data_IF_514607201035
#
_entry.id   IF_514607201035
#
_cell.length_a   1.000
_cell.length_b   1.000
_cell.length_c   1.000
_cell.angle_alpha   90.00
_cell.angle_beta   90.00
_cell.angle_gamma   90.00
#
_symmetry.space_group_name_H-M   'P 1'
#
loop_
_entity.id
_entity.type
_entity.pdbx_description
1 polymer ?
#
# COMPACT_ATOMS: atom_id res chain seq x y z
N UNK A 1 -53.16 -1.82 -47.93
CA UNK A 1 -51.74 -2.53 -48.27
C UNK A 1 -51.05 -1.24 -47.87
N UNK A 2 -50.54 -0.60 -46.69
CA UNK A 2 -49.87 0.41 -46.22
C UNK A 2 -48.04 -0.35 -45.82
N UNK A 3 -47.05 -0.02 -46.32
CA UNK A 3 -45.98 -0.73 -45.59
C UNK A 3 -45.58 0.42 -44.60
N UNK A 4 -44.98 0.45 -43.84
CA UNK A 4 -44.60 1.76 -43.04
C UNK A 4 -43.25 1.14 -42.95
N UNK A 5 -42.50 2.28 -43.90
CA UNK A 5 -40.79 2.20 -44.11
C UNK A 5 -40.47 2.67 -42.51
N UNK A 6 -39.98 1.57 -41.40
CA UNK A 6 -39.39 1.85 -40.54
C UNK A 6 -37.91 2.27 -41.20
N UNK A 7 -37.22 3.47 -40.82
CA UNK A 7 -36.03 3.55 -41.54
C UNK A 7 -35.07 3.48 -40.26
N UNK A 8 -34.48 2.43 -39.69
CA UNK A 8 -34.07 2.08 -38.88
C UNK A 8 -32.73 2.97 -38.51
N UNK A 9 -32.59 4.41 -37.94
CA UNK A 9 -31.74 5.73 -37.66
C UNK A 9 -30.72 4.69 -36.87
N UNK A 10 -29.44 4.44 -38.06
CA UNK A 10 -28.08 4.30 -37.52
C UNK A 10 -27.63 5.40 -36.48
N UNK A 11 -26.63 4.91 -35.53
CA UNK A 11 -26.24 5.56 -34.82
C UNK A 11 -25.28 6.35 -35.14
N UNK A 12 -25.74 7.72 -35.03
CA UNK A 12 -24.78 8.42 -35.42
C UNK A 12 -23.27 8.66 -34.69
N UNK A 13 -22.19 8.63 -35.50
CA UNK A 13 -20.93 8.64 -35.33
C UNK A 13 -20.57 9.74 -34.42
N UNK A 14 -20.15 9.02 -33.11
CA UNK A 14 -19.44 9.89 -32.04
C UNK A 14 -18.51 11.65 -32.85
N UNK A 15 -19.26 12.28 -32.43
CA UNK A 15 -18.25 13.85 -33.08
C UNK A 15 -16.61 13.71 -33.02
N UNK A 16 -15.73 13.97 -33.58
CA UNK A 16 -14.77 13.79 -33.27
C UNK A 16 -14.60 14.89 -31.69
N UNK A 17 -14.94 16.14 -31.82
CA UNK A 17 -14.76 16.69 -30.56
C UNK A 17 -14.32 16.02 -29.16
N UNK A 18 -15.29 15.19 -29.24
CA UNK A 18 -15.83 14.28 -27.86
C UNK A 18 -14.59 13.68 -27.61
N UNK A 19 -13.95 13.02 -29.07
CA UNK A 19 -12.21 12.23 -28.52
C UNK A 19 -11.25 13.42 -28.31
N UNK A 20 -11.31 14.66 -28.32
CA UNK A 20 -10.26 15.54 -28.68
C UNK A 20 -10.78 15.58 -26.82
N UNK A 21 -12.25 16.07 -26.11
CA UNK A 21 -11.91 16.37 -25.02
C UNK A 21 -11.59 15.60 -23.74
N UNK A 22 -11.82 13.84 -24.44
CA UNK A 22 -11.68 12.95 -23.50
C UNK A 22 -10.15 12.79 -23.77
N UNK A 23 -9.41 13.02 -24.43
CA UNK A 23 -7.64 13.02 -24.59
C UNK A 23 -7.06 14.04 -23.91
N UNK A 24 -8.27 15.46 -23.99
CA UNK A 24 -7.49 16.18 -23.40
C UNK A 24 -7.60 16.08 -21.73
N UNK A 25 -8.71 15.83 -21.27
CA UNK A 25 -9.14 15.14 -20.24
C UNK A 25 -8.29 14.29 -19.82
N UNK A 26 -7.83 13.33 -20.60
CA UNK A 26 -7.23 12.17 -19.97
C UNK A 26 -5.63 12.79 -19.42
N UNK A 27 -5.39 13.65 -20.52
CA UNK A 27 -3.66 13.97 -20.26
C UNK A 27 -3.44 14.99 -19.20
N UNK A 28 -4.67 15.91 -18.87
CA UNK A 28 -5.04 16.90 -17.84
C UNK A 28 -4.48 15.99 -16.49
N UNK A 29 -5.29 15.12 -16.56
CA UNK A 29 -5.48 13.30 -15.30
C UNK A 29 -3.79 13.22 -15.39
N UNK A 30 -3.46 12.87 -16.24
CA UNK A 30 -1.94 12.40 -15.95
C UNK A 30 -0.95 13.65 -15.66
N UNK A 31 -1.21 14.76 -16.21
CA UNK A 31 -0.30 15.79 -15.45
C UNK A 31 -0.50 16.30 -14.36
N UNK A 32 -1.31 16.58 -13.59
CA UNK A 32 -1.93 16.45 -12.25
C UNK A 32 -1.06 15.00 -11.67
N UNK A 33 -1.51 14.25 -12.18
CA UNK A 33 -0.83 12.73 -11.24
C UNK A 33 0.44 12.47 -11.09
N UNK A 34 1.11 13.00 -12.52
CA UNK A 34 2.23 12.48 -12.71
C UNK A 34 3.14 13.69 -12.37
N UNK A 35 2.65 14.95 -12.40
CA UNK A 35 3.59 16.25 -12.12
C UNK A 35 4.58 15.83 -10.60
N UNK A 36 3.69 15.86 -9.68
CA UNK A 36 4.28 16.04 -8.29
C UNK A 36 5.18 15.03 -8.23
N UNK A 37 5.14 13.62 -8.95
CA UNK A 37 6.10 12.55 -8.98
C UNK A 37 7.41 13.04 -9.50
N UNK A 38 7.43 13.50 -11.20
CA UNK A 38 7.97 13.94 -11.55
C UNK A 38 8.79 15.07 -11.03
N UNK A 39 8.60 15.97 -9.95
CA UNK A 39 9.03 16.98 -9.13
C UNK A 39 9.73 16.54 -7.59
N UNK A 40 9.36 15.33 -7.17
CA UNK A 40 10.12 14.61 -6.63
C UNK A 40 11.48 13.90 -7.09
N UNK A 41 11.31 13.17 -8.22
CA UNK A 41 12.57 12.66 -9.53
C UNK A 41 13.30 14.30 -9.49
N UNK A 42 12.62 14.86 -10.28
CA UNK A 42 13.60 16.24 -10.18
C UNK A 42 14.32 17.06 -9.31
N UNK A 43 13.91 16.98 -8.14
CA UNK A 43 14.55 17.53 -6.74
C UNK A 43 15.74 16.29 -6.64
N UNK A 44 15.16 15.38 -6.70
CA UNK A 44 16.01 14.18 -6.19
C UNK A 44 17.57 14.41 -7.09
N UNK A 45 17.31 14.76 -8.31
CA UNK A 45 18.64 14.88 -9.21
C UNK A 45 19.22 16.25 -9.39
N UNK A 46 18.15 17.32 -8.84
CA UNK A 46 19.08 18.29 -8.28
C UNK A 46 20.23 18.66 -7.54
N UNK A 47 21.49 19.34 -7.70
CA UNK A 47 22.64 19.78 -7.01
C UNK A 47 21.88 20.46 -5.67
N UNK A 48 22.21 20.23 -4.48
CA UNK A 48 21.47 21.06 -2.80
C UNK A 48 21.75 22.40 -3.32
N UNK A 49 23.13 22.76 -3.52
CA UNK A 49 23.27 24.66 -3.53
C UNK A 49 22.28 24.66 -4.68
N UNK A 50 21.98 24.30 -5.70
CA UNK A 50 21.30 25.07 -7.17
C UNK A 50 19.93 25.04 -6.86
N UNK A 51 19.35 24.23 -5.65
CA UNK A 51 17.55 23.93 -5.58
C UNK A 51 17.13 25.16 -5.96
N UNK A 52 17.82 26.46 -4.79
CA UNK A 52 17.01 27.46 -4.60
C UNK A 52 16.75 28.23 -5.94
N UNK A 53 17.94 28.45 -6.36
CA UNK A 53 17.96 29.14 -7.72
C UNK A 53 17.41 28.33 -9.05
N UNK A 54 17.29 27.39 -8.40
CA UNK A 54 16.33 27.05 -10.00
C UNK A 54 14.99 25.87 -9.13
N UNK A 55 14.07 27.01 -8.64
CA UNK A 55 13.01 25.99 -7.99
C UNK A 55 12.05 25.87 -8.79
N UNK A 56 11.38 27.35 -9.88
CA UNK A 56 10.73 27.21 -10.95
C UNK A 56 10.85 26.47 -12.17
N UNK A 57 12.03 25.93 -12.25
CA UNK A 57 12.91 24.78 -13.66
C UNK A 57 11.40 23.88 -13.72
N UNK A 58 11.20 22.65 -14.71
CA UNK A 58 10.61 22.01 -14.70
C UNK A 58 11.67 21.10 -14.90
N UNK A 59 12.94 21.32 -15.36
CA UNK A 59 14.14 20.08 -15.97
C UNK A 59 15.18 20.77 -14.42
N UNK A 60 15.60 19.53 -13.80
CA UNK A 60 17.18 19.76 -13.24
C UNK A 60 18.37 20.36 -14.44
N UNK A 61 18.89 21.57 -13.31
CA UNK A 61 19.80 22.72 -14.08
C UNK A 61 21.11 22.24 -13.85
N UNK A 62 21.48 21.54 -13.07
CA UNK A 62 22.86 20.48 -12.68
C UNK A 62 22.31 18.79 -12.30
N UNK A 63 22.03 18.25 -13.37
CA UNK A 63 21.65 16.80 -13.09
C UNK A 63 22.93 15.98 -12.17
N UNK A 64 22.52 15.80 -11.14
CA UNK A 64 23.26 14.83 -10.46
C UNK A 64 22.66 13.55 -9.48
N UNK A 65 23.70 12.09 -9.62
CA UNK A 65 23.19 11.27 -8.57
C UNK A 65 23.35 11.23 -6.91
N UNK A 66 24.17 12.79 -6.82
CA UNK A 66 24.79 12.68 -5.36
C UNK A 66 24.06 12.49 -4.23
N UNK A 67 22.93 13.12 -4.29
CA UNK A 67 21.78 12.74 -3.90
C UNK A 67 21.56 11.53 -3.09
N UNK A 68 21.20 10.43 -4.71
CA UNK A 68 21.13 9.04 -4.07
C UNK A 68 22.27 8.26 -3.57
N UNK A 69 23.49 8.58 -3.51
CA UNK A 69 24.66 8.20 -2.99
C UNK A 69 24.95 8.64 -1.47
N UNK A 70 24.21 9.57 -1.28
CA UNK A 70 24.52 10.17 0.59
C UNK A 70 23.12 9.68 0.88
N UNK A 71 22.32 8.95 0.16
CA UNK A 71 21.06 8.28 1.02
C UNK A 71 21.17 7.29 1.16
N UNK A 72 22.01 6.25 -0.02
CA UNK A 72 22.45 4.93 0.38
C UNK A 72 23.73 4.64 1.04
N UNK A 73 24.64 5.86 2.37
CA UNK A 73 25.10 5.74 2.84
C UNK A 73 27.09 5.79 2.23
N UNK A 74 26.76 5.92 1.11
CA UNK A 74 28.21 6.15 -0.09
C UNK A 74 29.01 7.50 -0.28
N UNK A 75 28.58 8.59 0.89
CA UNK A 75 29.03 9.73 1.47
C UNK A 75 28.97 10.26 2.79
N UNK A 76 30.07 10.63 3.39
CA UNK A 76 30.29 11.18 4.58
C UNK A 76 29.30 12.37 4.96
N UNK A 77 28.59 12.26 6.18
CA UNK A 77 27.79 13.45 6.74
C UNK A 77 28.94 14.93 6.38
N UNK A 78 29.91 14.77 7.06
CA UNK A 78 30.85 15.85 6.38
C UNK A 78 30.58 16.32 5.01
N UNK A 79 31.11 15.31 4.10
CA UNK A 79 31.08 15.42 2.90
C UNK A 79 29.83 16.20 2.07
N UNK A 80 28.55 15.55 2.58
CA UNK A 80 27.38 15.80 2.27
C UNK A 80 26.83 17.43 2.86
N UNK A 81 27.70 17.69 4.27
CA UNK A 81 27.10 19.44 4.67
C UNK A 81 28.34 20.26 3.19
N UNK A 82 29.39 19.97 3.23
CA UNK A 82 30.15 20.36 2.06
C UNK A 82 29.34 20.73 0.80
N UNK A 83 28.69 20.42 0.43
CA UNK A 83 28.06 20.25 -0.85
C UNK A 83 26.64 21.07 -0.36
N UNK A 84 26.32 21.43 0.93
CA UNK A 84 24.42 21.97 1.05
C UNK A 84 24.08 20.87 1.55
N UNK A 85 23.97 19.35 1.99
CA UNK A 85 22.89 18.49 1.93
C UNK A 85 23.02 18.78 3.98
N UNK A 86 22.60 17.83 4.57
CA UNK A 86 22.42 18.01 5.78
C UNK A 86 23.38 16.29 6.24
N UNK A 87 23.69 16.63 7.71
CA UNK A 87 24.71 15.49 7.67
C UNK A 87 23.87 14.39 8.27
N UNK A 88 22.81 14.47 7.75
CA UNK A 88 21.99 13.20 7.94
C UNK A 88 22.68 11.89 7.76
N UNK A 89 22.69 11.13 8.63
CA UNK A 89 23.19 9.59 8.56
C UNK A 89 21.80 8.60 8.98
N UNK A 90 21.28 8.19 7.59
CA UNK A 90 20.49 6.73 7.90
C UNK A 90 20.98 5.71 7.05
N UNK A 91 21.01 4.57 7.70
CA UNK A 91 21.27 3.23 7.21
C UNK A 91 20.07 3.04 6.57
N UNK A 92 19.91 3.33 5.25
CA UNK A 92 18.94 3.19 3.78
C UNK A 92 18.82 1.35 3.90
N UNK A 93 19.87 0.78 3.80
CA UNK A 93 19.65 -0.89 3.88
C UNK A 93 19.54 -1.22 4.60
N UNK A 94 19.16 -0.90 5.81
CA UNK A 94 18.92 -1.73 7.38
C UNK A 94 16.82 -1.16 7.26
N UNK A 95 16.61 -0.02 7.43
CA UNK A 95 15.69 0.62 7.49
C UNK A 95 14.60 0.04 6.19
N UNK A 96 14.76 -0.11 5.37
CA UNK A 96 14.61 -1.05 4.13
C UNK A 96 14.45 -2.29 4.31
N UNK A 97 15.29 -3.41 4.61
CA UNK A 97 15.16 -4.45 5.51
C UNK A 97 13.45 -4.29 6.40
N UNK A 98 14.14 -3.65 7.63
CA UNK A 98 12.80 -3.62 8.55
C UNK A 98 11.46 -3.49 7.97
N UNK A 99 11.14 -2.50 6.68
CA UNK A 99 10.12 -1.87 5.99
C UNK A 99 9.80 -3.21 5.40
N UNK A 100 10.50 -4.01 4.48
CA UNK A 100 10.16 -5.02 4.01
C UNK A 100 9.86 -6.29 4.75
N UNK A 101 10.30 -6.56 5.71
CA UNK A 101 9.74 -7.47 7.02
C UNK A 101 8.55 -7.08 7.20
N UNK A 102 8.50 -5.95 8.33
CA UNK A 102 7.30 -5.08 8.59
C UNK A 102 6.04 -5.66 7.35
N UNK A 103 6.38 -5.32 6.40
CA UNK A 103 5.43 -5.20 5.18
C UNK A 103 5.01 -6.54 5.01
N UNK A 104 5.76 -7.46 4.69
CA UNK A 104 5.52 -9.20 4.33
C UNK A 104 4.79 -9.58 5.43
N UNK A 105 5.18 -9.07 6.85
CA UNK A 105 4.90 -9.94 8.36
C UNK A 105 3.64 -9.71 8.24
N UNK A 106 2.78 -8.41 8.41
CA UNK A 106 1.45 -7.43 8.35
C UNK A 106 0.89 -8.52 7.24
N UNK A 107 1.12 -8.97 6.07
CA UNK A 107 0.40 -9.07 4.71
C UNK A 107 -0.12 -10.52 5.10
N UNK A 108 1.17 -10.78 5.53
CA UNK A 108 1.12 -12.43 5.35
C UNK A 108 0.14 -13.17 6.95
N UNK A 109 0.10 -12.10 7.94
CA UNK A 109 -0.61 -12.57 8.98
C UNK A 109 -1.60 -12.04 9.05
N UNK A 110 -2.20 -10.51 8.51
CA UNK A 110 -3.63 -10.26 8.42
C UNK A 110 -4.38 -11.28 7.00
N UNK A 111 -3.33 -11.06 6.35
CA UNK A 111 -4.37 -12.04 4.62
C UNK A 111 -4.60 -13.34 5.75
N UNK A 112 -3.70 -13.86 5.94
CA UNK A 112 -3.86 -15.76 6.79
C UNK A 112 -5.31 -15.57 7.70
N UNK A 113 -5.33 -14.49 8.80
CA UNK A 113 -5.73 -15.12 9.51
C UNK A 113 -7.07 -14.42 9.13
N UNK A 114 -7.32 -13.16 8.06
CA UNK A 114 -8.45 -12.89 7.81
C UNK A 114 -9.61 -13.76 7.08
N UNK A 115 -8.45 -14.77 5.89
CA UNK A 115 -9.24 -15.42 5.61
C UNK A 115 -9.51 -16.49 6.09
N UNK A 116 -8.88 -17.07 7.30
CA UNK A 116 -9.47 -18.29 8.16
C UNK A 116 -10.80 -17.36 8.35
N UNK A 117 -10.92 -16.64 9.22
CA UNK A 117 -12.10 -16.02 10.00
C UNK A 117 -13.26 -15.50 8.92
N UNK A 118 -12.48 -15.63 7.32
CA UNK A 118 -13.95 -14.94 6.75
C UNK A 118 -14.51 -16.26 6.11
N UNK A 119 -13.75 -17.77 6.26
CA UNK A 119 -14.23 -18.97 5.81
C UNK A 119 -14.71 -19.19 7.21
N UNK A 120 -14.72 -19.14 8.00
CA UNK A 120 -15.64 -19.10 9.02
C UNK A 120 -16.56 -18.73 9.32
N UNK A 121 -17.02 -17.40 8.90
CA UNK A 121 -18.14 -16.19 8.37
C UNK A 121 -18.87 -17.11 7.34
N UNK A 122 -18.19 -17.79 6.30
CA UNK A 122 -18.86 -17.89 5.70
C UNK A 122 -19.41 -19.46 5.29
N UNK A 123 -18.69 -20.21 5.71
CA UNK A 123 -19.19 -21.85 5.15
C UNK A 123 -19.60 -22.49 7.04
N UNK A 124 -18.93 -21.96 7.94
CA UNK A 124 -18.83 -23.06 9.13
C UNK A 124 -20.48 -22.27 10.20
N UNK A 125 -20.56 -23.22 10.78
CA UNK A 125 -22.16 -22.93 11.66
C UNK A 125 -21.72 -22.98 13.20
N UNK A 126 -21.30 -21.78 13.96
CA UNK A 126 -21.01 -22.24 15.44
C UNK A 126 -22.01 -20.87 15.99
N UNK A 127 -22.14 -21.34 17.60
CA UNK A 127 -22.97 -20.57 18.37
C UNK A 127 -22.27 -19.11 18.04
N UNK A 128 -23.12 -18.09 18.39
CA UNK A 128 -22.65 -16.26 18.28
C UNK A 128 -22.08 -15.93 17.22
N UNK A 129 -22.00 -16.82 15.99
CA UNK A 129 -21.42 -16.25 14.50
C UNK A 129 -22.18 -15.01 14.34
N UNK A 130 -23.35 -15.24 14.33
CA UNK A 130 -24.06 -13.51 13.88
C UNK A 130 -23.32 -12.12 14.56
N UNK A 131 -23.60 -12.52 16.00
CA UNK A 131 -22.78 -11.43 16.75
C UNK A 131 -21.42 -11.00 16.89
N UNK A 132 -20.14 -12.04 17.16
CA UNK A 132 -19.03 -11.79 15.87
C UNK A 132 -18.88 -11.40 14.87
N UNK A 133 -19.88 -11.55 13.85
CA UNK A 133 -19.73 -10.64 12.55
C UNK A 133 -20.11 -9.60 12.61
N UNK A 134 -21.14 -9.32 13.28
CA UNK A 134 -21.78 -7.64 13.90
C UNK A 134 -20.53 -6.93 14.92
N UNK A 135 -20.17 -7.77 15.17
CA UNK A 135 -18.57 -7.32 16.20
C UNK A 135 -17.37 -6.99 15.02
N UNK A 136 -17.38 -7.68 14.02
CA UNK A 136 -16.17 -7.18 13.60
C UNK A 136 -16.56 -6.31 12.07
N UNK A 137 -17.64 -5.84 11.99
CA UNK A 137 -18.45 -5.18 11.07
C UNK A 137 -17.90 -3.67 12.34
N UNK A 138 -18.92 -3.82 13.37
CA UNK A 138 -18.78 -2.87 14.23
C UNK A 138 -17.08 -1.98 14.45
N UNK A 139 -16.34 -3.38 14.27
CA UNK A 139 -14.97 -2.65 14.76
C UNK A 139 -14.46 -1.26 13.76
N UNK A 140 -15.18 -1.81 12.42
CA UNK A 140 -14.54 -0.93 10.95
C UNK A 140 -14.82 0.51 11.29
N UNK A 141 -16.54 0.53 12.44
CA UNK A 141 -16.62 2.16 12.29
C UNK A 141 -15.83 3.02 13.48
N UNK A 142 -15.25 2.06 14.21
CA UNK A 142 -13.47 2.65 15.31
C UNK A 142 -12.57 3.75 14.63
N UNK A 143 -12.52 4.84 14.64
CA UNK A 143 -11.36 5.83 13.91
C UNK A 143 -9.77 4.32 14.79
N UNK A 144 -9.06 4.26 13.84
CA UNK A 144 -7.82 3.71 14.39
C UNK A 144 -7.50 4.73 15.35
N UNK A 145 -7.18 5.98 15.14
CA UNK A 145 -6.67 6.79 16.09
C UNK A 145 -7.06 7.15 16.89
N UNK A 146 -8.98 6.32 17.96
CA UNK A 146 -8.94 5.78 18.95
C UNK A 146 -8.09 5.21 19.60
N UNK A 147 -7.96 4.13 18.91
CA UNK A 147 -7.02 2.73 19.75
C UNK A 147 -5.75 2.49 19.31
N UNK A 148 -5.27 4.01 19.33
CA UNK A 148 -3.74 4.26 19.38
C UNK A 148 -3.00 4.32 20.80
N UNK A 149 -3.40 4.80 21.78
CA UNK A 149 -3.11 4.92 23.13
C UNK A 149 -3.55 3.87 24.06
N UNK A 150 -4.58 2.68 23.65
CA UNK A 150 -4.65 1.40 24.47
C UNK A 150 -3.38 0.85 23.54
N UNK A 151 -3.49 0.61 22.45
CA UNK A 151 -2.30 -0.09 21.76
C UNK A 151 -1.02 0.08 22.68
N UNK A 152 -0.80 1.15 22.39
CA UNK A 152 0.35 2.09 22.58
C UNK A 152 1.59 1.58 24.07
N UNK A 153 0.25 1.41 25.35
CA UNK A 153 0.28 1.20 26.51
C UNK A 153 0.33 -0.28 26.73
N UNK A 154 -0.52 -1.44 25.92
CA UNK A 154 -0.38 -2.87 25.80
C UNK A 154 1.17 -3.33 25.49
N UNK A 155 1.46 -2.53 24.43
CA UNK A 155 2.97 -2.81 23.22
C UNK A 155 3.79 -2.77 24.41
N UNK A 156 3.75 -1.34 25.36
CA UNK A 156 5.12 -0.95 26.61
C UNK A 156 4.89 -2.02 27.18
N UNK A 157 3.58 -2.37 28.15
CA UNK A 157 3.58 -3.40 29.42
C UNK A 157 4.03 -4.72 28.84
N UNK A 158 3.37 -5.09 27.43
CA UNK A 158 4.68 -6.56 26.61
C UNK A 158 6.04 -6.25 26.83
N UNK A 159 6.40 -5.27 26.90
CA UNK A 159 8.00 -4.80 26.42
C UNK A 159 8.72 -5.00 24.93
N UNK A 160 7.35 -4.55 24.13
CA UNK A 160 7.65 -4.81 22.94
C UNK A 160 8.10 -3.51 22.00
N UNK A 161 8.40 -2.29 22.61
CA UNK A 161 8.67 -1.13 21.91
C UNK A 161 10.12 -1.59 22.00
N UNK A 162 10.47 -0.60 20.47
CA UNK A 162 11.75 -1.05 19.67
C UNK A 162 12.08 -2.63 19.42
N UNK A 163 10.59 -3.20 18.98
CA UNK A 163 10.91 -4.30 18.40
C UNK A 163 9.94 -4.69 17.52
N UNK A 164 9.91 -5.44 16.36
CA UNK A 164 9.20 -5.89 15.09
C UNK A 164 8.00 -6.21 15.29
N UNK A 165 8.04 -6.89 17.01
CA UNK A 165 6.50 -7.50 17.59
C UNK A 165 5.81 -6.29 17.64
N UNK A 166 6.57 -5.03 18.54
CA UNK A 166 5.74 -4.34 18.59
C UNK A 166 5.31 -3.18 17.57
N UNK A 167 5.84 -3.09 16.57
CA UNK A 167 5.33 -3.14 15.38
C UNK A 167 3.95 -3.86 14.61
N UNK A 168 4.40 -4.78 14.53
CA UNK A 168 3.67 -5.70 13.63
C UNK A 168 2.48 -6.06 14.46
N UNK A 169 2.11 -6.26 15.98
CA UNK A 169 1.05 -6.88 16.61
C UNK A 169 0.05 -6.31 16.30
N UNK A 170 -0.65 -4.54 16.02
CA UNK A 170 -1.55 -4.17 15.93
C UNK A 170 -2.65 -4.82 14.79
N UNK A 171 -1.71 -4.87 14.04
CA UNK A 171 -2.13 -5.07 12.26
C UNK A 171 -2.13 -6.73 11.81
N UNK A 172 -1.45 -7.67 12.64
CA UNK A 172 -1.36 -9.10 12.45
C UNK A 172 -2.24 -9.33 12.54
N UNK A 173 -3.32 -9.69 13.58
CA UNK A 173 -4.65 -10.28 13.90
C UNK A 173 -5.88 -10.14 12.79
N UNK A 174 -6.58 -9.36 12.17
CA UNK A 174 -7.22 -9.31 12.01
C UNK A 174 -7.77 -7.85 11.23
N UNK A 175 -8.38 -7.83 9.72
CA UNK A 175 -8.93 -6.90 9.66
C UNK A 175 -10.33 -7.06 8.85
N UNK A 176 -11.28 -6.37 9.56
CA UNK A 176 -13.07 -5.98 9.14
C UNK A 176 -13.32 -6.15 8.00
N UNK A 177 -12.46 -4.94 7.30
CA UNK A 177 -12.46 -5.04 5.76
C UNK A 177 -12.36 -6.48 4.78
N UNK A 178 -11.08 -6.63 5.36
CA UNK A 178 -10.38 -8.19 4.78
C UNK A 178 -11.32 -9.04 5.09
N UNK A 179 -12.16 -9.73 6.40
CA UNK A 179 -12.86 -10.47 6.91
C UNK A 179 -14.58 -10.25 5.58
N UNK A 180 -14.54 -8.97 5.70
CA UNK A 180 -15.91 -8.64 4.60
C UNK A 180 -16.03 -9.03 3.27
N UNK A 181 -14.97 -8.48 2.80
CA UNK A 181 -14.23 -8.74 1.38
C UNK A 181 -14.41 -10.29 1.00
N UNK A 182 -13.25 -11.06 1.23
CA UNK A 182 -12.86 -12.26 1.61
C UNK A 182 -14.36 -13.18 1.77
N UNK A 183 -15.15 -12.93 3.00
CA UNK A 183 -16.16 -13.28 3.46
C UNK A 183 -17.74 -13.76 1.98
N UNK A 184 -17.77 -12.14 1.30
CA UNK A 184 -18.30 -12.05 0.28
C UNK A 184 -17.71 -12.78 -0.84
N UNK A 185 -16.73 -13.01 -1.33
CA UNK A 185 -16.22 -13.72 -2.14
C UNK A 185 -16.46 -15.31 -1.94
N UNK A 186 -16.17 -15.67 -0.65
CA UNK A 186 -16.48 -16.94 0.06
C UNK A 186 -17.69 -17.57 -0.38
N UNK A 187 -18.90 -16.48 0.18
CA UNK A 187 -20.51 -17.04 -0.46
C UNK A 187 -20.78 -17.08 -1.50
N UNK A 188 -20.09 -16.66 -2.46
CA UNK A 188 -20.65 -16.50 -4.42
C UNK A 188 -19.97 -18.03 -4.53
N UNK A 189 -19.00 -18.40 -4.30
CA UNK A 189 -18.31 -19.78 -4.50
C UNK A 189 -19.53 -20.79 -4.16
N UNK A 190 -19.31 -21.54 -5.58
CA UNK A 190 -20.45 -23.02 -5.84
C UNK A 190 -20.15 -23.81 -4.49
N UNK A 191 -21.64 -24.26 -4.19
CA UNK A 191 -21.15 -24.93 -2.81
C UNK A 191 -20.98 -26.46 -2.78
N UNK A 192 -21.43 -26.82 -4.53
CA UNK A 192 -21.09 -28.49 -4.87
C UNK A 192 -19.74 -28.94 -4.99
N UNK A 193 -19.08 -27.81 -5.08
CA UNK A 193 -17.41 -28.27 -5.22
C UNK A 193 -17.03 -28.57 -3.30
N UNK A 194 -17.63 -28.07 -2.34
CA UNK A 194 -17.72 -28.12 -0.85
C UNK A 194 -18.06 -29.23 -0.49
N UNK A 195 -19.64 -29.69 -0.98
CA UNK A 195 -20.48 -30.67 -0.91
C UNK A 195 -19.19 -32.36 -1.28
N UNK A 196 -18.76 -32.13 -2.72
CA UNK A 196 -18.03 -33.52 -3.20
C UNK A 196 -16.58 -33.51 -2.15
N UNK A 197 -16.45 -32.61 -2.17
CA UNK A 197 -14.99 -32.71 -1.14
C UNK A 197 -15.32 -33.50 0.35
N UNK A 198 -16.34 -33.16 0.51
CA UNK A 198 -17.22 -34.09 2.17
C UNK A 198 -17.69 -34.88 1.88
N UNK A 199 -18.05 -35.53 0.84
CA UNK A 199 -18.16 -37.06 0.41
C UNK A 199 -17.45 -37.52 -0.40
N UNK A 200 -15.62 -37.13 -0.20
CA UNK A 200 -14.99 -37.87 -0.06
C UNK A 200 -13.68 -37.90 1.52
N UNK A 201 -14.86 -37.63 2.50
CA UNK A 201 -14.21 -37.62 3.57
C UNK A 201 -13.44 -36.20 3.75
N UNK A 202 -13.50 -35.02 2.80
CA UNK A 202 -12.19 -33.91 3.32
C UNK A 202 -12.83 -33.09 4.38
N UNK A 203 -12.16 -33.01 5.52
CA UNK A 203 -12.11 -32.21 6.42
C UNK A 203 -12.36 -30.68 6.42
N UNK A 204 -12.91 -29.90 6.68
CA UNK A 204 -13.18 -28.20 6.43
C UNK A 204 -12.08 -27.75 6.35
N UNK A 205 -10.74 -27.52 7.20
CA UNK A 205 -9.69 -27.04 7.19
C UNK A 205 -8.68 -27.84 5.87
N UNK A 206 -9.23 -29.04 5.32
CA UNK A 206 -8.50 -29.68 3.72
C UNK A 206 -9.76 -28.71 3.01
N UNK A 207 -10.56 -28.48 2.67
CA UNK A 207 -11.68 -27.96 1.79
C UNK A 207 -11.01 -26.23 1.94
N UNK A 208 -10.86 -25.87 2.98
CA UNK A 208 -9.97 -24.57 3.16
C UNK A 208 -8.99 -24.03 2.29
N UNK A 209 -8.15 -25.06 2.55
CA UNK A 209 -6.51 -25.12 1.89
C UNK A 209 -7.09 -25.66 0.51
N UNK A 210 -7.51 -26.85 -0.17
CA UNK A 210 -7.18 -27.43 -1.11
C UNK A 210 -8.17 -27.02 -2.16
N UNK A 211 -9.58 -25.99 -1.46
CA UNK A 211 -10.17 -25.69 -2.58
C UNK A 211 -10.56 -24.29 -2.22
N UNK A 212 -10.88 -23.91 -1.29
CA UNK A 212 -11.50 -22.22 -1.10
C UNK A 212 -9.92 -21.39 -1.96
N UNK A 213 -8.78 -22.24 -0.87
CA UNK A 213 -7.98 -20.57 -1.09
C UNK A 213 -7.23 -20.92 -2.61
N UNK A 214 -7.35 -22.26 -2.93
CA UNK A 214 -6.70 -21.87 -4.52
C UNK A 214 -7.96 -21.36 -5.37
N UNK A 215 -9.20 -21.45 -5.24
CA UNK A 215 -10.21 -20.84 -5.82
C UNK A 215 -10.50 -19.38 -6.02
N UNK A 216 -9.41 -18.61 -4.64
CA UNK A 216 -9.44 -17.40 -4.17
C UNK A 216 -8.47 -16.62 -4.56
N UNK A 217 -7.47 -16.76 -4.93
CA UNK A 217 -6.42 -16.27 -5.85
C UNK A 217 -6.20 -14.60 -5.99
N UNK A 218 -7.14 -14.24 -6.95
CA UNK A 218 -7.32 -12.86 -7.18
C UNK A 218 -8.24 -12.22 -6.17
N UNK A 219 -9.12 -12.31 -5.12
CA UNK A 219 -9.45 -12.18 -4.12
C UNK A 219 -8.83 -11.00 -2.98
N UNK A 220 -7.71 -12.65 -2.64
CA UNK A 220 -6.51 -13.12 -2.14
C UNK A 220 -5.43 -11.69 -2.13
N UNK A 221 -5.11 -11.99 -3.51
CA UNK A 221 -4.27 -10.86 -4.15
C UNK A 221 -4.83 -9.67 -3.46
N UNK A 222 -6.05 -9.48 -3.99
CA UNK A 222 -6.04 -8.27 -3.43
C UNK A 222 -6.01 -7.44 -2.21
N UNK A 223 -6.47 -8.13 -1.21
CA UNK A 223 -6.34 -8.15 -0.01
C UNK A 223 -5.41 -7.78 0.36
N UNK A 224 -4.28 -8.80 0.19
CA UNK A 224 -2.58 -8.72 0.42
C UNK A 224 -1.76 -7.53 0.12
N UNK A 225 -2.92 -7.24 -1.39
CA UNK A 225 -1.61 -5.71 -2.03
C UNK A 225 -2.63 -5.01 -1.45
N UNK A 226 -3.71 -4.57 -0.61
CA UNK A 226 -4.24 -3.55 0.03
C UNK A 226 -3.46 -3.12 1.27
N UNK A 227 -3.47 -3.96 1.75
CA UNK A 227 -2.45 -4.28 3.40
C UNK A 227 -1.42 -4.26 3.09
N UNK A 228 -0.44 -4.76 1.84
CA UNK A 228 0.77 -3.67 1.32
C UNK A 228 1.39 -2.59 1.37
N UNK A 229 0.25 -2.02 0.61
CA UNK A 229 0.48 -0.70 0.44
C UNK A 229 -0.07 0.05 1.57
N UNK A 230 -0.97 -0.50 2.51
CA UNK A 230 -1.23 0.30 3.73
C UNK A 230 0.35 0.10 5.05
N UNK A 231 1.20 -1.15 4.98
CA UNK A 231 1.81 -1.13 6.18
C UNK A 231 3.21 -0.49 5.64
N UNK A 232 3.36 -0.76 4.14
CA UNK A 232 4.32 0.10 3.27
C UNK A 232 4.56 1.36 3.79
N UNK A 233 3.16 2.26 4.00
CA UNK A 233 3.27 3.81 4.02
C UNK A 233 3.05 3.67 5.35
N UNK A 234 2.88 2.74 6.53
CA UNK A 234 2.65 2.89 7.44
C UNK A 234 3.86 3.84 8.61
N UNK A 235 3.68 4.73 8.60
CA UNK A 235 4.90 5.72 9.52
C UNK A 235 4.64 5.91 10.98
N UNK A 236 3.39 6.36 11.25
CA UNK A 236 3.03 6.79 12.51
C UNK A 236 3.31 5.92 13.70
N UNK A 237 2.78 4.75 13.39
CA UNK A 237 2.83 3.36 14.09
C UNK A 237 3.81 2.95 14.62
N UNK A 238 5.08 3.19 13.17
CA UNK A 238 6.30 2.69 13.93
C UNK A 238 7.08 3.91 14.55
N UNK A 239 6.84 5.11 13.94
CA UNK A 239 7.65 6.19 14.48
C UNK A 239 7.40 6.27 16.00
N UNK A 240 6.72 6.10 16.76
CA UNK A 240 6.37 5.93 17.99
C UNK A 240 6.87 4.79 19.09
N UNK A 241 6.36 3.79 18.06
CA UNK A 241 6.69 2.16 19.15
C UNK A 241 8.03 1.78 18.74
N UNK A 242 8.71 2.22 17.52
CA UNK A 242 10.21 1.48 17.31
C UNK A 242 11.07 2.33 17.07
N UNK A 243 11.48 3.83 17.69
CA UNK A 243 12.14 5.19 17.63
C UNK A 243 13.51 4.81 17.69
N UNK A 244 14.16 3.87 17.52
CA UNK A 244 15.48 3.17 17.67
C UNK A 244 15.97 3.46 16.46
N UNK A 245 17.00 3.28 16.32
CA UNK A 245 17.59 3.58 14.83
C UNK A 245 17.77 2.26 14.29
N UNK A 246 18.06 1.12 14.90
CA UNK A 246 18.21 0.01 14.38
C UNK A 246 16.79 -1.02 14.18
N UNK A 247 15.71 -0.22 14.81
CA UNK A 247 14.32 -1.19 14.12
C UNK A 247 13.35 -0.07 13.11
N UNK A 248 13.96 1.34 12.74
CA UNK A 248 13.02 2.03 11.92
C UNK A 248 12.55 1.52 10.75
N UNK A 249 11.74 1.59 10.37
CA UNK A 249 11.23 1.32 8.63
C UNK A 249 11.32 2.46 8.13
N UNK A 250 11.31 2.31 6.64
CA UNK A 250 11.62 3.42 5.68
C UNK A 250 11.22 4.77 6.21
N UNK A 251 10.05 4.89 5.48
CA UNK A 251 9.08 6.07 6.10
C UNK A 251 9.92 6.60 7.49
N UNK A 252 9.62 6.40 8.47
CA UNK A 252 10.45 6.76 9.64
C UNK A 252 11.85 7.26 9.38
N UNK A 253 12.64 6.48 9.12
CA UNK A 253 14.25 6.83 8.65
C UNK A 253 14.54 7.91 8.25
N UNK A 254 13.35 8.27 6.90
CA UNK A 254 13.13 9.71 6.00
C UNK A 254 13.06 10.98 7.04
N UNK A 255 12.78 10.48 8.10
CA UNK A 255 12.76 11.80 9.03
C UNK A 255 13.73 12.39 9.30
N UNK A 256 15.15 12.03 9.29
CA UNK A 256 16.27 12.24 9.39
C UNK A 256 16.90 13.28 8.47
N UNK A 257 16.03 12.89 7.34
CA UNK A 257 16.39 14.26 6.18
C UNK A 257 15.91 15.17 6.03
N UNK A 258 14.55 15.83 7.40
CA UNK A 258 14.15 17.37 7.83
C UNK A 258 14.88 17.59 8.44
N UNK A 259 16.66 16.95 8.83
CA UNK A 259 17.25 17.39 9.70
C UNK A 259 18.15 18.96 9.05
N UNK A 260 17.97 20.34 9.78
CA UNK A 260 18.52 21.48 8.85
C UNK A 260 19.99 21.05 8.51
N UNK A 261 20.17 21.97 6.91
CA UNK A 261 21.13 22.15 6.62
C UNK A 261 21.82 22.99 6.74
N UNK A 262 23.57 22.78 6.60
CA UNK A 262 24.19 24.66 7.12
C UNK A 262 23.62 25.71 6.84
N UNK A 263 22.63 25.63 5.91
CA UNK A 263 21.86 26.95 5.44
C UNK A 263 20.66 27.03 6.65
N UNK A 264 20.23 26.35 7.44
CA UNK A 264 19.08 26.31 8.53
C UNK A 264 17.66 26.05 7.66
N UNK A 265 17.62 25.24 6.95
CA UNK A 265 16.97 24.68 5.67
C UNK A 265 16.74 23.24 5.84
N UNK A 266 15.61 22.52 5.64
CA UNK A 266 15.22 20.96 5.57
C UNK A 266 16.08 20.40 4.06
N UNK A 267 17.28 19.10 4.49
CA UNK A 267 17.32 18.85 2.87
C UNK A 267 16.59 18.08 2.14
N UNK A 268 16.02 18.92 1.14
CA UNK A 268 15.07 18.55 0.25
C UNK A 268 15.49 17.85 -0.87
N UNK A 269 16.94 17.80 -1.38
CA UNK A 269 17.07 17.27 -2.32
C UNK A 269 17.56 15.24 -1.71
N UNK A 270 18.39 15.51 -0.44
CA UNK A 270 18.12 14.09 0.28
C UNK A 270 16.96 13.83 0.61
N UNK A 271 15.82 14.42 1.01
CA UNK A 271 14.45 13.87 1.19
C UNK A 271 13.99 13.33 -0.18
N UNK A 272 13.67 14.04 -1.37
CA UNK A 272 13.24 13.76 -2.49
C UNK A 272 14.23 12.57 -3.26
N UNK A 273 15.13 11.93 -2.99
CA UNK A 273 16.51 11.03 -3.11
C UNK A 273 15.88 9.74 -2.66
N UNK A 274 15.85 10.23 -1.19
CA UNK A 274 14.92 8.93 -0.02
C UNK A 274 13.51 8.24 -1.10
N UNK A 275 12.92 9.38 -0.90
CA UNK A 275 11.56 9.34 -1.41
C UNK A 275 11.25 9.05 -2.84
N UNK A 276 12.07 9.03 -3.42
CA UNK A 276 11.78 8.18 -4.99
C UNK A 276 12.33 6.86 -4.56
N UNK A 277 13.31 6.77 -4.33
CA UNK A 277 13.75 5.19 -3.76
C UNK A 277 12.86 4.39 -3.09
N UNK A 278 12.04 5.03 -1.99
CA UNK A 278 10.46 4.30 -1.36
C UNK A 278 9.78 4.07 -2.33
N UNK A 279 9.65 4.29 -3.23
CA UNK A 279 7.99 4.14 -4.37
C UNK A 279 8.66 3.18 -4.94
N UNK A 280 10.27 2.87 -5.32
CA UNK A 280 10.37 1.79 -6.37
C UNK A 280 9.65 0.12 -6.42
N UNK A 281 9.95 0.02 -4.66
CA UNK A 281 9.19 -1.04 -4.45
C UNK A 281 7.41 -1.29 -4.49
N UNK A 282 6.58 -0.02 -4.36
CA UNK A 282 5.20 0.42 -4.58
C UNK A 282 5.19 -0.02 -5.74
N UNK A 283 5.80 0.98 -6.87
CA UNK A 283 5.98 0.48 -8.36
C UNK A 283 6.00 -0.52 -9.34
N UNK A 284 6.73 -1.43 -8.25
CA UNK A 284 7.24 -2.92 -8.38
C UNK A 284 5.88 -3.78 -8.00
N UNK A 285 5.67 -3.23 -7.13
CA UNK A 285 3.90 -4.11 -6.45
C UNK A 285 3.26 -4.12 -7.27
N UNK A 286 2.61 -2.84 -7.90
CA UNK A 286 1.67 -2.08 -8.85
C UNK A 286 1.81 -3.11 -10.06
N UNK A 287 3.10 -2.73 -10.48
CA UNK A 287 3.31 -3.54 -11.95
C UNK A 287 2.89 -4.80 -12.25
N UNK A 288 3.26 -5.59 -11.07
CA UNK A 288 3.37 -7.21 -10.96
C UNK A 288 1.95 -7.73 -10.21
N UNK A 289 1.33 -7.08 -9.11
CA UNK A 289 -0.02 -7.25 -8.92
C UNK A 289 -1.60 -6.74 -9.68
N UNK A 290 -0.79 -5.40 -10.28
CA UNK A 290 -1.87 -4.13 -10.77
C UNK A 290 -3.16 -4.58 -11.55
N UNK A 291 -2.67 -5.78 -12.60
CA UNK A 291 -3.73 -6.66 -13.51
C UNK A 291 -4.74 -7.41 -12.63
N UNK A 292 -3.98 -7.89 -11.71
CA UNK A 292 -5.10 -8.97 -11.17
C UNK A 292 -5.98 -7.81 -10.41
N UNK A 293 -5.41 -6.80 -9.68
CA UNK A 293 -6.42 -6.12 -8.67
C UNK A 293 -7.54 -5.25 -10.03
N UNK A 294 -7.13 -5.00 -11.37
CA UNK A 294 -8.41 -4.30 -12.00
C UNK A 294 -9.19 -5.57 -12.57
N UNK A 295 -8.73 -6.65 -12.79
CA UNK A 295 -9.92 -8.01 -13.00
C UNK A 295 -10.67 -8.09 -12.20
N UNK A 296 -10.62 -8.72 -10.82
CA UNK A 296 -10.97 -8.73 -9.45
C UNK A 296 -12.35 -7.55 -9.34
N UNK A 297 -12.06 -6.14 -9.80
CA UNK A 297 -12.78 -5.14 -9.59
C UNK A 297 -14.02 -5.33 -10.70
N UNK A 298 -13.20 -5.78 -12.05
CA UNK A 298 -14.44 -5.91 -12.99
C UNK A 298 -15.40 -7.10 -12.92
N UNK A 299 -15.01 -8.33 -12.40
CA UNK A 299 -16.10 -9.39 -11.88
C UNK A 299 -16.98 -9.18 -10.98
N UNK A 300 -16.78 -8.26 -10.04
CA UNK A 300 -17.92 -7.80 -9.22
C UNK A 300 -18.76 -6.67 -10.18
N UNK A 301 -18.50 -6.06 -11.12
CA UNK A 301 -19.66 -5.20 -11.54
C UNK A 301 -20.17 -5.85 -12.79
N UNK A 302 -20.44 -6.76 -13.43
CA UNK A 302 -20.98 -7.24 -14.46
C UNK A 302 -21.63 -8.60 -13.86
N UNK A 303 -23.51 -8.16 -13.91
CA UNK A 303 -24.47 -8.70 -13.72
C UNK A 303 -25.25 -7.86 -13.72
#
# INVERSE_FOLDING_TARGET
>A
MTSTDTAARLPRAPLPWGRWLAWAALGAMLAITLGPLWLVVKTALEHPQALLAHAASLLPAEPTLLNFRRVLGGVSAEASMAVGGSGAEVNFARALGNSLLFTTLVVLLQTGNSAMAAYAFARLQFPGKRVLFAAVLGSMMLPGVVLFIPNFILIKQLGWLNSMAGMVAPFALISGFSIFFLRQFFLSLPRDLEEAALLDGATPWCIFRRVVLPLSVTPLATVAMLSGIAAWNEFFWPFIVAPGEDSQVLPVALQHFKSQTPQGQPDWTGLMAAATLTLLPTLALLAVLGRRVVESVQYSGGK
#
